data_IF_605636902554
#
_entry.id   IF_605636902554
#
_cell.length_a   1.000
_cell.length_b   1.000
_cell.length_c   1.000
_cell.angle_alpha   90.00
_cell.angle_beta   90.00
_cell.angle_gamma   90.00
#
_symmetry.space_group_name_H-M   'P 1'
#
loop_
_entity.id
_entity.type
_entity.pdbx_description
1 polymer ?
#
# COMPACT_ATOMS: atom_id res chain seq x y z
N UNK A 1 53.31 15.00 -8.57
CA UNK A 1 52.84 13.80 -7.49
C UNK A 1 51.07 14.00 -7.30
N UNK A 2 50.61 14.72 -7.55
CA UNK A 2 48.86 15.04 -7.50
C UNK A 2 47.62 13.87 -8.48
N UNK A 3 48.55 12.98 -8.90
CA UNK A 3 47.34 11.91 -10.10
C UNK A 3 47.78 10.81 -9.26
N UNK A 4 48.31 10.18 -8.50
CA UNK A 4 47.90 9.04 -7.37
C UNK A 4 47.22 9.48 -6.43
N UNK A 5 46.92 10.58 -5.60
CA UNK A 5 46.22 10.97 -4.31
C UNK A 5 44.53 11.22 -4.77
N UNK A 6 45.24 11.47 -6.70
CA UNK A 6 43.13 11.86 -7.00
C UNK A 6 42.62 9.84 -7.47
N UNK A 7 43.92 9.05 -7.52
CA UNK A 7 43.00 7.77 -7.24
C UNK A 7 42.45 6.63 -6.01
N UNK A 8 43.67 7.36 -5.29
CA UNK A 8 43.23 6.88 -4.06
C UNK A 8 41.90 7.37 -2.88
N UNK A 9 41.72 8.92 -3.34
CA UNK A 9 40.58 9.43 -2.72
C UNK A 9 39.17 8.53 -3.72
N UNK A 10 39.28 8.28 -4.77
CA UNK A 10 38.40 7.82 -6.16
C UNK A 10 37.88 6.31 -5.41
N UNK A 11 39.13 5.36 -5.36
CA UNK A 11 38.92 4.37 -4.63
C UNK A 11 38.00 4.47 -3.63
N UNK A 12 38.82 5.24 -2.42
CA UNK A 12 38.11 5.56 -1.54
C UNK A 12 36.54 5.30 -1.38
N UNK A 13 36.25 6.49 -2.06
CA UNK A 13 34.80 6.70 -1.99
C UNK A 13 34.07 5.69 -2.80
N UNK A 14 34.17 4.74 -4.01
CA UNK A 14 34.08 3.65 -4.39
C UNK A 14 33.56 2.58 -3.60
N UNK A 15 34.57 2.40 -2.37
CA UNK A 15 34.52 1.31 -1.50
C UNK A 15 33.74 2.09 -0.10
N UNK A 16 33.69 3.31 -0.06
CA UNK A 16 32.84 3.92 0.87
C UNK A 16 31.18 3.73 0.44
N UNK A 17 30.78 3.93 -1.19
CA UNK A 17 29.50 3.53 -1.48
C UNK A 17 29.17 2.27 -1.65
N UNK A 18 29.81 1.32 -1.99
CA UNK A 18 29.83 -0.47 -1.76
C UNK A 18 29.33 -0.72 -0.35
N UNK A 19 30.42 -0.18 0.42
CA UNK A 19 30.07 -0.42 1.85
C UNK A 19 28.51 0.24 2.35
N UNK A 20 28.70 1.19 2.16
CA UNK A 20 26.55 2.20 2.23
C UNK A 20 26.01 1.21 1.36
N UNK A 21 25.94 0.43 0.37
CA UNK A 21 25.50 0.10 -0.70
C UNK A 21 25.07 -1.42 0.15
N UNK A 22 25.59 -1.99 0.74
CA UNK A 22 25.37 -3.06 1.58
C UNK A 22 24.78 -2.94 2.59
N UNK A 23 24.66 -2.00 3.27
CA UNK A 23 24.48 -1.31 4.68
C UNK A 23 22.77 -1.07 4.32
N UNK A 24 22.29 -0.68 3.16
CA UNK A 24 21.31 -0.09 2.45
C UNK A 24 20.73 -1.61 2.08
N UNK A 25 21.03 -2.33 1.35
CA UNK A 25 20.64 -3.94 1.54
C UNK A 25 20.35 -4.70 2.67
N UNK A 26 21.05 -4.95 3.14
CA UNK A 26 21.24 -5.37 4.22
C UNK A 26 19.78 -4.65 5.58
N UNK A 27 19.66 -3.52 5.93
CA UNK A 27 18.49 -2.68 6.26
C UNK A 27 16.97 -3.13 5.37
N UNK A 28 17.28 -3.39 4.42
CA UNK A 28 15.82 -3.52 3.32
C UNK A 28 15.31 -5.41 3.47
N UNK A 29 16.57 -5.28 3.40
CA UNK A 29 16.28 -7.44 3.63
C UNK A 29 15.90 -7.25 5.52
N UNK A 30 16.15 -7.05 6.32
CA UNK A 30 16.20 -6.52 7.72
C UNK A 30 14.67 -6.36 7.51
N UNK A 31 13.95 -5.18 7.04
CA UNK A 31 12.52 -4.48 6.81
C UNK A 31 12.02 -5.47 6.16
N UNK A 32 12.28 -6.10 5.37
CA UNK A 32 11.54 -6.98 4.63
C UNK A 32 11.02 -8.76 5.43
N UNK A 33 11.80 -8.96 6.45
CA UNK A 33 12.21 -9.82 7.39
C UNK A 33 10.87 -9.39 8.41
N UNK A 34 11.15 -8.45 8.90
CA UNK A 34 10.52 -8.25 10.25
C UNK A 34 8.84 -8.05 9.69
N UNK A 35 8.33 -7.56 8.35
CA UNK A 35 7.31 -7.43 7.65
C UNK A 35 6.64 -8.63 7.30
N UNK A 36 7.45 -9.58 7.37
CA UNK A 36 6.79 -10.78 6.84
C UNK A 36 6.94 -11.85 8.19
N UNK A 37 8.10 -11.52 9.51
CA UNK A 37 8.05 -12.28 10.17
C UNK A 37 6.66 -11.90 11.35
N UNK A 38 5.84 -10.35 11.22
CA UNK A 38 4.90 -10.33 12.21
C UNK A 38 4.04 -11.26 11.88
N UNK A 39 2.76 -11.49 10.63
CA UNK A 39 2.37 -12.30 9.94
C UNK A 39 2.52 -13.84 10.40
N UNK A 40 4.23 -14.38 10.15
CA UNK A 40 4.23 -15.61 10.50
C UNK A 40 4.25 -15.85 11.59
N UNK A 41 5.09 -15.01 11.97
CA UNK A 41 4.58 -15.30 14.12
C UNK A 41 3.19 -15.61 14.65
N UNK A 42 2.50 -14.68 13.41
CA UNK A 42 1.05 -15.25 14.50
C UNK A 42 0.57 -16.24 13.47
N UNK A 43 0.59 -16.83 12.21
CA UNK A 43 0.23 -17.61 12.07
C UNK A 43 0.61 -18.87 12.31
N UNK A 44 2.27 -19.09 13.53
CA UNK A 44 2.55 -19.77 13.96
C UNK A 44 2.25 -20.30 14.95
N UNK A 45 2.51 -19.26 16.03
CA UNK A 45 2.05 -19.51 17.28
C UNK A 45 0.82 -18.60 17.70
N UNK A 46 0.11 -18.36 17.12
CA UNK A 46 -1.15 -17.96 17.34
C UNK A 46 -1.83 -18.86 17.25
N UNK A 47 -2.84 -19.10 18.30
CA UNK A 47 -3.75 -19.68 18.78
C UNK A 47 -4.90 -19.73 17.60
N UNK A 48 -5.19 -21.22 17.35
CA UNK A 48 -5.91 -21.06 15.81
C UNK A 48 -7.17 -21.25 16.51
N UNK A 49 -7.85 -19.95 16.23
CA UNK A 49 -9.39 -19.42 16.29
C UNK A 49 -9.52 -19.75 14.80
N UNK A 50 -10.48 -21.32 14.15
CA UNK A 50 -10.42 -21.02 12.77
C UNK A 50 -11.34 -20.17 12.33
N UNK A 51 -11.41 -19.42 12.01
CA UNK A 51 -12.55 -18.36 11.18
C UNK A 51 -12.20 -19.39 10.14
N UNK A 52 -13.45 -19.71 9.63
CA UNK A 52 -13.88 -21.08 8.26
C UNK A 52 -13.48 -19.72 7.27
N UNK A 53 -12.39 -20.27 6.41
CA UNK A 53 -12.59 -19.95 4.99
C UNK A 53 -13.77 -18.98 4.63
N UNK A 54 -14.70 -19.50 5.07
CA UNK A 54 -15.90 -18.76 5.01
C UNK A 54 -16.26 -16.84 5.88
N UNK A 55 -15.51 -17.29 7.20
CA UNK A 55 -15.87 -15.98 8.18
C UNK A 55 -14.61 -15.15 7.68
N UNK A 56 -13.57 -15.50 6.75
CA UNK A 56 -12.37 -14.51 6.12
C UNK A 56 -13.01 -13.88 4.53
N UNK A 57 -13.85 -14.35 3.94
CA UNK A 57 -14.54 -14.21 2.69
C UNK A 57 -15.74 -13.43 2.92
N UNK A 58 -16.54 -13.89 4.09
CA UNK A 58 -17.86 -13.19 4.56
C UNK A 58 -17.92 -12.28 5.06
N UNK A 59 -17.08 -11.82 6.18
CA UNK A 59 -16.99 -10.83 6.86
C UNK A 59 -18.50 -10.57 8.01
N UNK A 60 -18.91 -11.56 7.75
CA UNK A 60 -20.57 -11.87 8.31
C UNK A 60 -20.55 -11.78 9.80
N UNK A 61 -19.23 -11.52 10.46
CA UNK A 61 -19.08 -11.50 12.18
C UNK A 61 -18.47 -10.79 12.47
N UNK A 62 -18.64 -9.57 11.73
CA UNK A 62 -18.06 -8.46 13.42
C UNK A 62 -16.70 -8.00 12.42
N UNK A 63 -15.71 -7.40 11.42
CA UNK A 63 -15.03 -7.09 10.96
C UNK A 63 -15.55 -5.88 11.25
N UNK A 64 -14.12 -4.92 12.44
CA UNK A 64 -14.49 -3.82 12.45
C UNK A 64 -14.32 -2.75 11.38
N UNK A 65 -15.74 -1.94 11.09
CA UNK A 65 -15.37 -1.07 9.88
C UNK A 65 -14.09 -0.15 9.89
N UNK A 66 -13.79 -0.07 10.90
CA UNK A 66 -12.40 0.91 11.08
C UNK A 66 -10.71 -0.02 10.38
N UNK A 67 -11.25 -1.56 10.79
CA UNK A 67 -10.36 -2.11 10.07
C UNK A 67 -10.61 -2.23 8.47
N UNK A 68 -11.56 -2.05 7.97
CA UNK A 68 -11.89 -2.75 6.81
C UNK A 68 -11.40 -1.14 5.91
N UNK A 69 -12.24 0.31 6.50
CA UNK A 69 -11.63 1.70 6.06
C UNK A 69 -9.44 1.40 6.06
N UNK A 70 -9.24 1.22 7.09
CA UNK A 70 -7.85 0.95 7.18
C UNK A 70 -6.87 0.18 6.10
N UNK A 71 -7.34 -1.23 5.65
CA UNK A 71 -7.36 -1.83 4.84
C UNK A 71 -7.16 -1.37 3.39
N UNK A 72 -8.67 -0.55 2.74
CA UNK A 72 -8.75 0.21 1.70
C UNK A 72 -8.10 1.45 1.58
N UNK A 73 -7.58 2.13 2.63
CA UNK A 73 -6.73 3.14 2.72
C UNK A 73 -5.32 3.09 2.24
N UNK A 74 -4.82 1.44 3.22
CA UNK A 74 -3.92 0.98 2.71
C UNK A 74 -3.53 0.62 0.87
N UNK A 75 -4.70 0.26 0.90
CA UNK A 75 -4.75 0.07 -1.03
C UNK A 75 -4.78 1.08 -2.14
N UNK A 76 -5.62 2.28 -1.66
CA UNK A 76 -4.82 3.23 -2.28
C UNK A 76 -3.74 4.53 -2.33
N UNK A 77 -4.00 4.37 -1.37
CA UNK A 77 -2.80 5.43 -0.61
C UNK A 77 -1.04 4.76 -0.87
N UNK A 78 -0.80 3.86 -1.19
CA UNK A 78 0.69 2.61 -0.82
C UNK A 78 1.80 4.09 -1.82
N UNK A 79 2.13 3.43 -3.06
CA UNK A 79 3.20 3.61 -4.20
C UNK A 79 2.79 5.16 -4.42
N UNK A 80 1.62 5.50 -5.01
CA UNK A 80 0.91 6.49 -5.56
C UNK A 80 1.33 7.90 -4.91
N UNK A 81 1.21 7.82 -3.63
CA UNK A 81 1.01 8.91 -2.90
C UNK A 81 3.00 9.44 -2.67
N UNK A 82 3.75 8.56 -2.51
CA UNK A 82 5.52 8.69 -2.65
C UNK A 82 5.65 8.81 -3.21
N UNK A 83 5.39 8.37 -4.69
CA UNK A 83 6.08 8.63 -6.46
C UNK A 83 5.12 9.78 -6.61
N UNK A 84 4.02 9.52 -7.08
CA UNK A 84 2.94 9.85 -7.81
C UNK A 84 3.07 11.23 -7.81
N UNK A 85 2.29 11.44 -6.14
CA UNK A 85 2.16 13.02 -6.27
C UNK A 85 2.76 14.01 -6.51
N UNK A 86 4.30 14.13 -5.99
CA UNK A 86 5.01 14.37 -5.64
C UNK A 86 5.87 15.05 -7.52
N UNK A 87 5.95 13.94 -8.10
CA UNK A 87 6.09 13.67 -9.81
C UNK A 87 4.86 14.75 -10.22
N UNK A 88 3.85 14.02 -10.01
CA UNK A 88 2.50 15.29 -10.89
C UNK A 88 2.44 16.30 -10.06
N UNK A 89 2.76 16.78 -9.26
CA UNK A 89 2.60 17.93 -8.49
C UNK A 89 4.00 18.92 -9.18
N UNK A 90 5.14 18.24 -9.70
CA UNK A 90 6.26 18.82 -10.71
C UNK A 90 5.87 19.18 -11.51
N UNK A 91 5.12 18.54 -12.65
CA UNK A 91 4.56 18.73 -13.81
C UNK A 91 3.68 19.53 -14.20
N UNK A 92 2.69 19.69 -13.29
CA UNK A 92 1.27 19.80 -13.42
C UNK A 92 0.90 21.32 -12.46
N UNK A 93 1.97 21.27 -11.62
CA UNK A 93 1.45 22.51 -10.86
C UNK A 93 -0.12 22.84 -10.15
N UNK A 94 -0.30 23.51 -10.70
CA UNK A 94 -1.60 24.15 -10.12
C UNK A 94 -2.91 23.34 -10.67
N UNK A 95 -2.67 22.28 -11.71
CA UNK A 95 -3.75 21.51 -12.36
C UNK A 95 -4.06 20.86 -11.90
N UNK A 96 -3.35 20.31 -10.81
CA UNK A 96 -3.91 19.42 -9.75
C UNK A 96 -5.34 19.43 -8.70
N UNK A 97 -5.40 20.72 -9.16
CA UNK A 97 -6.84 20.91 -8.03
C UNK A 97 -8.17 20.69 -8.87
N UNK A 98 -8.09 20.26 -10.12
CA UNK A 98 -8.62 19.50 -10.99
C UNK A 98 -9.57 18.32 -10.27
N UNK A 99 -8.35 17.36 -10.34
CA UNK A 99 -8.15 15.73 -9.33
C UNK A 99 -8.67 15.75 -7.76
N UNK A 100 -8.49 16.99 -7.49
CA UNK A 100 -9.44 17.01 -6.11
C UNK A 100 -10.58 17.37 -6.06
N UNK A 101 -11.28 18.26 -6.69
CA UNK A 101 -12.63 18.45 -7.21
C UNK A 101 -13.52 17.15 -7.57
N UNK A 102 -12.36 16.92 -8.47
CA UNK A 102 -13.42 15.39 -9.15
C UNK A 102 -12.96 14.06 -8.02
N UNK A 103 -12.31 14.09 -7.10
CA UNK A 103 -12.45 13.14 -5.84
C UNK A 103 -13.32 13.34 -4.93
N UNK A 104 -13.26 14.46 -5.12
CA UNK A 104 -14.61 14.96 -3.72
C UNK A 104 -15.64 15.16 -3.62
N UNK A 105 -16.22 15.47 -5.27
CA UNK A 105 -17.24 15.10 -5.55
C UNK A 105 -17.91 13.44 -6.28
N UNK A 106 -16.74 13.20 -6.42
CA UNK A 106 -16.78 11.59 -6.45
C UNK A 106 -17.34 10.46 -4.99
N UNK A 107 -16.73 10.96 -3.86
CA UNK A 107 -16.59 10.09 -3.10
C UNK A 107 -18.31 10.09 -2.39
N UNK A 108 -19.09 11.17 -2.34
CA UNK A 108 -19.98 11.34 -2.11
C UNK A 108 -21.28 10.73 -2.98
N UNK A 109 -21.35 10.74 -4.07
CA UNK A 109 -22.22 10.31 -5.53
C UNK A 109 -21.84 8.51 -5.16
N UNK A 110 -20.31 8.11 -5.07
CA UNK A 110 -20.46 6.75 -4.69
C UNK A 110 -21.36 6.38 -2.85
N UNK A 111 -20.89 6.98 -2.13
CA UNK A 111 -21.32 6.82 -0.76
C UNK A 111 -23.03 6.68 -0.88
N UNK A 112 -23.68 7.75 -1.56
CA UNK A 112 -25.04 8.05 -1.50
C UNK A 112 -26.11 6.97 -2.59
N UNK A 113 -25.36 6.79 -3.64
CA UNK A 113 -25.66 6.17 -4.98
C UNK A 113 -25.85 4.64 -4.62
N UNK A 114 -24.06 4.74 -4.79
CA UNK A 114 -23.52 3.01 -5.14
C UNK A 114 -23.90 2.25 -4.26
N UNK A 115 -23.25 3.01 -2.94
CA UNK A 115 -23.58 1.88 -1.65
C UNK A 115 -25.03 1.17 -1.27
N UNK A 116 -26.43 2.23 -1.28
CA UNK A 116 -27.28 1.38 -1.14
C UNK A 116 -27.98 0.47 -2.13
N UNK A 117 -27.22 0.99 -3.61
CA UNK A 117 -27.82 -0.07 -4.51
C UNK A 117 -27.03 -1.41 -4.12
N UNK A 118 -25.32 -1.48 -4.07
CA UNK A 118 -25.27 -2.56 -3.86
C UNK A 118 -25.88 -3.44 -2.38
N UNK A 119 -26.06 -3.25 -1.23
CA UNK A 119 -26.34 -2.87 0.30
C UNK A 119 -28.02 -4.06 -0.21
N UNK A 120 -28.80 -2.69 -0.56
CA UNK A 120 -30.34 -3.49 -1.22
C UNK A 120 -30.29 -4.99 -2.04
N UNK A 121 -29.41 -5.00 -3.25
CA UNK A 121 -28.93 -6.46 -3.87
C UNK A 121 -28.80 -7.51 -3.21
N UNK A 122 -28.20 -7.59 -1.76
CA UNK A 122 -27.52 -8.32 -1.08
C UNK A 122 -25.89 -8.55 -1.10
N UNK A 123 -25.31 -8.18 -2.42
CA UNK A 123 -24.12 -8.62 -3.22
C UNK A 123 -23.51 -8.51 -2.60
N UNK A 124 -21.96 -9.32 -2.43
CA UNK A 124 -21.00 -8.87 -1.54
C UNK A 124 -19.46 -8.77 -2.44
N UNK A 125 -20.03 -9.37 -3.68
CA UNK A 125 -18.80 -9.26 -4.91
C UNK A 125 -19.68 -8.59 -6.03
N UNK A 126 -19.08 -7.08 -6.74
CA UNK A 126 -18.48 -7.41 -8.05
C UNK A 126 -19.18 -7.88 -9.06
N UNK A 127 -18.60 -9.22 -9.36
CA UNK A 127 -18.75 -10.34 -9.85
C UNK A 127 -20.25 -11.18 -10.02
N UNK A 128 -20.75 -11.23 -8.10
CA UNK A 128 -22.25 -11.43 -8.25
C UNK A 128 -23.09 -10.43 -9.24
N UNK A 129 -23.21 -9.88 -8.92
CA UNK A 129 -23.55 -8.26 -10.03
C UNK A 129 -23.63 -8.64 -11.68
N UNK A 130 -21.99 -9.29 -12.25
CA UNK A 130 -21.93 -9.43 -13.30
C UNK A 130 -22.64 -10.97 -13.96
N UNK A 131 -22.94 -12.01 -12.39
CA UNK A 131 -23.45 -12.99 -12.92
C UNK A 131 -24.99 -12.96 -12.97
N UNK A 132 -25.72 -11.57 -12.42
CA UNK A 132 -26.96 -11.24 -12.66
C UNK A 132 -27.41 -10.94 -13.66
N UNK A 133 -26.43 -10.88 -14.78
CA UNK A 133 -26.74 -9.88 -15.98
C UNK A 133 -26.53 -10.54 -17.09
#
# INVERSE_FOLDING_TARGET
MNGTQSSTNGLLKMAKELHSLGWDYLMFALFVAFTVFTPLWKRLFGKTKQRSKADYVFATGGVSLIAVMISIARGTLGVRTVLGYPSELYYYGTAMWEVIYGMASAYPIVCFVFVPIYFNLGITSVYQYLDLR
#
